data_IF_341519601696
#
_entry.id   IF_341519601696
#
_cell.length_a   1.000
_cell.length_b   1.000
_cell.length_c   1.000
_cell.angle_alpha   90.00
_cell.angle_beta   90.00
_cell.angle_gamma   90.00
#
_symmetry.space_group_name_H-M   'P 1'
#
loop_
_entity.id
_entity.type
_entity.pdbx_description
1 polymer ?
#
# COMPACT_ATOMS: atom_id res chain seq x y z
N UNK A 1 -20.57 7.92 28.52
CA UNK A 1 -20.81 9.27 27.66
C UNK A 1 -19.00 9.88 27.34
N UNK A 2 -17.86 10.03 28.55
CA UNK A 2 -16.82 9.74 28.49
C UNK A 2 -16.09 8.66 27.91
N UNK A 3 -16.08 8.03 27.69
CA UNK A 3 -15.20 6.56 26.35
C UNK A 3 -15.88 7.48 25.36
N UNK A 4 -16.66 7.58 24.86
CA UNK A 4 -17.26 8.11 23.30
C UNK A 4 -16.98 9.14 22.97
N UNK A 5 -16.31 10.39 23.94
CA UNK A 5 -15.46 11.37 23.89
C UNK A 5 -14.03 11.09 23.94
N UNK A 6 -13.28 10.48 24.46
CA UNK A 6 -11.71 9.52 24.69
C UNK A 6 -12.06 9.17 23.34
N UNK A 7 -12.47 8.24 22.65
CA UNK A 7 -11.91 7.47 21.22
C UNK A 7 -12.57 8.70 20.12
N UNK A 8 -13.16 9.04 19.99
CA UNK A 8 -13.30 10.29 18.96
C UNK A 8 -12.40 11.49 19.12
N UNK A 9 -11.50 12.24 20.35
CA UNK A 9 -10.45 12.53 20.86
C UNK A 9 -9.05 11.86 20.03
N UNK A 10 -9.21 11.00 20.06
CA UNK A 10 -8.07 9.94 19.63
C UNK A 10 -7.99 9.56 18.18
N UNK A 11 -9.61 9.30 17.96
CA UNK A 11 -9.73 9.25 16.11
C UNK A 11 -9.62 10.48 15.59
N UNK A 12 -9.43 11.41 15.96
CA UNK A 12 -9.66 12.78 15.14
C UNK A 12 -8.32 12.93 14.36
N UNK A 13 -7.33 12.94 15.13
CA UNK A 13 -6.07 13.02 14.75
C UNK A 13 -5.95 11.77 13.46
N UNK A 14 -6.34 11.18 13.45
CA UNK A 14 -5.68 10.15 12.44
C UNK A 14 -6.77 10.22 11.44
N UNK A 15 -8.07 10.68 11.75
CA UNK A 15 -8.73 11.02 10.36
C UNK A 15 -7.81 11.58 9.00
N UNK A 16 -6.98 12.70 8.79
CA UNK A 16 -6.50 13.26 8.09
C UNK A 16 -5.70 12.25 7.08
N UNK A 17 -4.67 11.57 7.89
CA UNK A 17 -4.02 10.87 7.39
C UNK A 17 -4.38 9.19 6.83
N UNK A 18 -5.98 9.03 7.63
CA UNK A 18 -6.37 7.84 6.84
C UNK A 18 -7.13 8.81 5.10
N UNK A 19 -7.49 9.86 4.88
CA UNK A 19 -7.64 10.67 4.02
C UNK A 19 -6.88 11.10 2.66
N UNK A 20 -5.50 10.83 3.57
CA UNK A 20 -4.62 11.78 2.03
C UNK A 20 -4.43 10.48 1.11
N UNK A 21 -4.89 8.81 0.99
CA UNK A 21 -4.20 7.92 0.34
C UNK A 21 -5.71 8.38 -0.69
N UNK A 22 -6.71 7.91 -0.36
CA UNK A 22 -8.07 8.19 -1.08
C UNK A 22 -7.93 9.33 -2.16
N UNK A 23 -7.50 10.22 -1.28
CA UNK A 23 -7.10 12.01 -1.93
C UNK A 23 -5.94 11.70 -3.08
N UNK A 24 -4.93 10.90 -3.02
CA UNK A 24 -3.87 11.09 -3.69
C UNK A 24 -4.26 9.96 -4.80
N UNK A 25 -4.79 9.13 -4.92
CA UNK A 25 -5.47 8.32 -5.67
C UNK A 25 -6.36 9.32 -6.64
N UNK A 26 -7.50 9.53 -5.84
CA UNK A 26 -8.62 10.80 -6.73
C UNK A 26 -7.74 11.36 -7.67
N UNK A 27 -6.87 12.29 -7.20
CA UNK A 27 -5.79 13.39 -7.97
C UNK A 27 -5.38 12.41 -9.11
N UNK A 28 -4.54 11.40 -8.88
CA UNK A 28 -3.91 10.50 -9.73
C UNK A 28 -4.64 10.45 -10.87
N UNK A 29 -6.28 9.67 -10.29
CA UNK A 29 -7.45 9.38 -11.08
C UNK A 29 -7.17 11.03 -11.82
N UNK A 30 -7.56 11.70 -11.65
CA UNK A 30 -7.96 12.92 -12.36
C UNK A 30 -6.83 13.72 -13.39
N UNK A 31 -5.91 13.39 -12.72
CA UNK A 31 -4.56 13.68 -14.17
C UNK A 31 -4.96 12.86 -15.07
N UNK A 32 -5.15 11.54 -15.10
CA UNK A 32 -4.65 10.77 -15.75
C UNK A 32 -6.22 10.47 -16.53
N UNK A 33 -7.47 10.94 -16.36
CA UNK A 33 -8.13 10.98 -17.15
C UNK A 33 -8.54 12.35 -17.94
N UNK A 34 -7.01 13.19 -17.90
CA UNK A 34 -7.07 13.72 -19.59
C UNK A 34 -6.16 13.21 -20.25
N UNK A 35 -5.60 12.05 -20.01
CA UNK A 35 -5.08 11.32 -21.10
C UNK A 35 -6.28 9.77 -22.20
N UNK A 36 -7.86 10.34 -21.51
CA UNK A 36 -8.88 9.76 -21.64
C UNK A 36 -9.30 7.96 -21.11
N UNK A 37 -10.17 7.74 -21.10
CA UNK A 37 -10.78 6.25 -20.38
C UNK A 37 -9.60 5.17 -20.62
N UNK A 38 -9.12 5.06 -21.25
CA UNK A 38 -8.09 3.99 -21.86
C UNK A 38 -7.37 3.96 -20.70
N UNK A 39 -6.57 5.25 -20.61
CA UNK A 39 -5.92 5.26 -19.94
C UNK A 39 -5.79 5.10 -18.00
N UNK A 40 -7.40 5.55 -18.23
CA UNK A 40 -7.75 5.27 -16.52
C UNK A 40 -7.93 3.80 -16.04
N UNK A 41 -8.40 3.07 -16.94
CA UNK A 41 -8.68 1.47 -17.61
C UNK A 41 -7.06 1.05 -17.08
N UNK A 42 -6.43 1.34 -17.88
CA UNK A 42 -5.08 1.04 -17.42
C UNK A 42 -4.54 1.07 -15.75
N UNK A 43 -4.71 2.36 -15.46
CA UNK A 43 -4.31 3.02 -13.89
C UNK A 43 -5.04 2.04 -13.33
N UNK A 44 -6.10 1.49 -13.15
CA UNK A 44 -6.85 1.07 -12.40
C UNK A 44 -6.64 -0.17 -12.09
N UNK A 45 -6.68 -0.90 -13.26
CA UNK A 45 -6.35 -2.57 -12.89
C UNK A 45 -4.77 -2.29 -12.71
N UNK A 46 -3.68 -1.39 -12.82
CA UNK A 46 -2.39 -1.64 -12.10
C UNK A 46 -2.52 -1.22 -10.56
N UNK A 47 -3.41 -0.72 -10.16
CA UNK A 47 -3.46 -0.30 -8.94
C UNK A 47 -4.41 -1.31 -8.13
N UNK A 48 -5.20 -1.87 -8.94
CA UNK A 48 -5.63 -3.80 -8.26
C UNK A 48 -4.27 -4.73 -8.16
N UNK A 49 -3.49 -4.58 -8.93
CA UNK A 49 -2.57 -5.88 -9.00
C UNK A 49 -1.51 -5.31 -7.90
N UNK A 50 -1.44 -3.72 -7.77
CA UNK A 50 -0.47 -3.63 -6.60
C UNK A 50 -1.35 -3.79 -5.37
N UNK A 51 -2.09 -3.63 -5.11
CA UNK A 51 -3.09 -4.14 -3.96
C UNK A 51 -2.88 -5.36 -3.36
N UNK A 52 -3.08 -6.48 -4.83
CA UNK A 52 -2.72 -7.75 -4.64
C UNK A 52 -1.65 -7.85 -4.23
N UNK A 53 -0.74 -7.60 -4.81
CA UNK A 53 0.94 -7.73 -4.44
C UNK A 53 1.44 -7.49 -2.92
N UNK A 54 0.84 -6.21 -2.58
CA UNK A 54 0.94 -5.49 -1.06
C UNK A 54 0.18 -6.24 -0.22
N UNK A 55 -0.75 -7.42 -0.30
CA UNK A 55 -1.32 -8.08 0.83
C UNK A 55 -0.15 -8.32 1.72
N UNK A 56 0.74 -9.15 1.53
CA UNK A 56 1.62 -9.89 2.55
C UNK A 56 2.16 -8.71 3.65
N UNK A 57 2.55 -7.35 2.79
CA UNK A 57 3.03 -6.15 3.61
C UNK A 57 1.74 -5.88 4.62
N UNK A 58 0.74 -5.66 4.42
CA UNK A 58 -0.55 -5.33 5.13
C UNK A 58 -0.79 -6.32 5.98
N UNK A 59 -0.95 -7.98 5.81
CA UNK A 59 -1.06 -8.84 6.79
C UNK A 59 -0.06 -8.67 7.71
N UNK A 60 1.22 -8.52 7.45
CA UNK A 60 2.31 -8.39 8.40
C UNK A 60 2.04 -7.28 9.53
N UNK A 61 1.86 -6.17 9.00
CA UNK A 61 1.37 -4.56 9.59
C UNK A 61 0.45 -5.24 10.53
N UNK A 62 -0.57 -5.28 10.13
CA UNK A 62 -1.87 -5.66 11.06
C UNK A 62 -2.03 -6.26 12.14
N UNK A 63 -1.01 -7.66 11.87
CA UNK A 63 -0.85 -8.79 12.61
C UNK A 63 0.62 -8.23 13.92
N UNK A 64 1.52 -7.25 13.81
CA UNK A 64 2.23 -6.93 14.48
C UNK A 64 1.53 -5.08 14.94
N UNK A 65 0.58 -4.74 14.86
CA UNK A 65 0.09 -4.37 15.65
C UNK A 65 -0.48 -4.00 17.53
N UNK A 66 -1.20 -5.51 17.91
CA UNK A 66 -1.68 -6.06 18.82
C UNK A 66 -0.20 -6.21 19.09
N UNK A 67 0.57 -6.65 19.09
CA UNK A 67 1.93 -6.91 19.87
C UNK A 67 3.00 -5.35 20.45
N UNK A 68 2.74 -4.22 19.12
CA UNK A 68 2.93 -3.09 19.35
C UNK A 68 2.19 -2.26 20.53
N UNK A 69 1.10 -2.64 20.04
CA UNK A 69 -0.04 -1.88 21.35
C UNK A 69 -0.29 -2.51 22.51
N UNK A 70 0.36 -3.95 22.86
CA UNK A 70 0.63 -4.47 23.96
C UNK A 70 1.71 -4.08 24.85
N UNK A 71 2.77 -4.21 24.27
CA UNK A 71 4.18 -3.61 24.48
C UNK A 71 4.62 -2.23 25.35
N UNK A 72 3.25 -1.38 24.65
CA UNK A 72 3.54 -0.21 24.58
C UNK A 72 2.62 0.33 25.56
N UNK A 73 1.76 -0.58 25.84
CA UNK A 73 0.66 -0.35 27.20
C UNK A 73 0.81 -1.25 28.66
N UNK A 74 1.94 -1.87 28.33
CA UNK A 74 2.91 -2.63 29.46
C UNK A 74 3.88 -1.76 29.83
N UNK A 75 4.85 -0.61 29.18
CA UNK A 75 5.33 0.01 29.59
C UNK A 75 6.98 -0.32 29.14
N UNK A 76 6.96 -1.72 28.42
CA UNK A 76 7.80 -2.69 27.39
C UNK A 76 8.71 -2.02 26.49
N UNK A 77 9.46 -0.95 26.49
CA UNK A 77 9.77 -0.03 25.43
C UNK A 77 10.76 -0.82 24.53
N UNK A 78 11.53 -1.90 25.48
CA UNK A 78 12.55 -2.31 24.57
C UNK A 78 12.53 -3.57 23.73
N UNK A 79 11.33 -4.39 23.91
CA UNK A 79 10.75 -4.88 23.40
C UNK A 79 10.00 -4.72 22.06
N UNK A 80 9.34 -3.31 22.54
CA UNK A 80 8.24 -2.51 21.39
C UNK A 80 9.62 -2.18 20.27
N UNK A 81 10.71 -1.83 20.67
CA UNK A 81 11.96 -1.31 19.94
C UNK A 81 12.38 -2.53 19.48
N UNK A 82 12.17 -4.01 19.22
CA UNK A 82 12.60 -5.23 18.86
C UNK A 82 11.62 -4.91 17.93
N UNK A 83 9.84 -5.00 18.51
CA UNK A 83 8.82 -5.89 17.80
C UNK A 83 9.14 -4.70 16.68
N UNK A 84 8.78 -3.37 16.33
CA UNK A 84 9.14 -2.41 15.74
C UNK A 84 10.39 -2.60 14.82
N UNK A 85 11.36 -2.93 14.84
CA UNK A 85 12.82 -3.21 14.12
C UNK A 85 12.08 -4.76 13.02
N UNK A 86 11.77 -5.56 14.06
CA UNK A 86 11.03 -6.67 13.35
C UNK A 86 10.07 -6.99 12.19
N UNK A 87 9.36 -6.07 12.44
CA UNK A 87 8.31 -5.33 11.54
C UNK A 87 8.68 -4.58 10.36
N UNK A 88 9.35 -3.43 10.39
CA UNK A 88 9.79 -2.80 9.57
C UNK A 88 11.14 -3.59 8.60
N UNK A 89 12.38 -4.20 9.13
CA UNK A 89 12.80 -5.14 8.54
C UNK A 89 12.42 -6.23 7.58
N UNK A 90 11.11 -6.96 8.06
CA UNK A 90 10.14 -7.81 7.59
C UNK A 90 9.59 -7.39 6.55
N UNK A 91 8.88 -5.96 6.93
CA UNK A 91 8.13 -6.08 6.16
C UNK A 91 8.49 -5.35 4.34
N UNK A 92 9.87 -4.53 4.77
CA UNK A 92 11.01 -4.49 3.46
C UNK A 92 11.06 -5.43 2.92
N UNK A 93 11.78 -6.45 3.27
CA UNK A 93 12.24 -7.58 2.81
C UNK A 93 10.78 -8.37 1.57
N UNK A 94 9.67 -8.27 2.51
CA UNK A 94 8.55 -8.55 1.71
C UNK A 94 8.41 -8.08 0.46
N UNK A 95 8.19 -6.79 0.99
CA UNK A 95 8.27 -5.44 -0.44
C UNK A 95 9.31 -5.51 -1.57
N UNK A 96 10.42 -5.75 -1.47
CA UNK A 96 11.28 -5.93 -2.05
C UNK A 96 11.38 -7.31 -2.71
N UNK A 97 11.22 -8.51 -1.84
CA UNK A 97 10.82 -9.89 -2.58
C UNK A 97 9.25 -9.69 -3.93
N UNK A 98 8.88 -9.02 -3.51
CA UNK A 98 7.58 -9.02 -4.26
C UNK A 98 8.01 -7.67 -5.69
N UNK A 99 8.39 -6.67 -4.83
CA UNK A 99 8.71 -5.58 -6.19
C UNK A 99 9.42 -6.13 -7.41
N UNK A 100 10.47 -6.87 -7.27
CA UNK A 100 11.81 -7.30 -8.04
C UNK A 100 10.85 -7.94 -9.21
N UNK A 101 10.16 -9.43 -8.84
CA UNK A 101 9.56 -9.99 -9.41
C UNK A 101 7.95 -9.52 -10.37
N UNK A 102 7.60 -8.12 -9.64
CA UNK A 102 6.30 -7.73 -10.20
C UNK A 102 6.88 -6.62 -11.28
N UNK A 103 7.91 -5.80 -10.98
CA UNK A 103 8.79 -4.92 -12.22
C UNK A 103 9.13 -5.79 -13.45
N UNK A 104 9.92 -6.63 -12.82
CA UNK A 104 10.41 -7.57 -14.44
C UNK A 104 9.57 -8.10 -14.89
N UNK A 105 8.09 -8.60 -14.21
CA UNK A 105 6.90 -9.25 -14.87
C UNK A 105 5.82 -8.67 -15.53
N UNK A 106 6.13 -6.98 -15.42
CA UNK A 106 5.01 -6.15 -15.35
C UNK A 106 4.41 -6.45 -16.51
N UNK A 107 4.82 -6.52 -17.66
CA UNK A 107 4.13 -6.44 -19.16
C UNK A 107 3.19 -8.71 -18.89
N UNK A 108 4.10 -9.20 -18.69
CA UNK A 108 3.59 -10.87 -18.71
C UNK A 108 2.22 -10.93 -17.61
N UNK A 109 2.20 -10.03 -16.41
CA UNK A 109 1.18 -10.36 -15.33
C UNK A 109 -0.09 -9.18 -16.21
N UNK A 110 0.42 -7.76 -16.49
CA UNK A 110 -0.76 -7.41 -17.05
C UNK A 110 -1.35 -7.77 -17.97
N UNK A 111 -0.88 -8.48 -18.73
CA UNK A 111 -1.07 -9.72 -20.43
C UNK A 111 -2.49 -10.60 -19.69
N UNK A 112 -2.33 -11.35 -18.68
CA UNK A 112 -3.18 -11.93 -17.78
C UNK A 112 -4.68 -11.58 -17.70
N UNK A 113 -4.68 -10.01 -17.46
CA UNK A 113 -6.05 -9.31 -17.05
C UNK A 113 -6.24 -8.32 -18.21
N UNK A 114 -4.96 -8.03 -19.22
CA UNK A 114 -5.67 -7.00 -20.39
C UNK A 114 -5.35 -7.49 -21.67
N UNK A 115 -6.41 -7.49 -22.48
CA UNK A 115 -6.11 -7.89 -23.94
C UNK A 115 -6.22 -6.12 -24.87
N UNK A 116 -6.48 -5.28 -24.24
CA UNK A 116 -6.47 -4.31 -24.78
C UNK A 116 -5.20 -3.60 -24.92
N UNK A 117 -4.13 -3.29 -26.00
CA UNK A 117 -2.58 -3.06 -26.21
C UNK A 117 -2.17 -1.92 -25.15
N UNK A 118 -3.49 -0.62 -25.75
CA UNK A 118 -2.87 0.61 -25.26
C UNK A 118 -3.21 0.72 -23.46
N UNK A 119 -4.22 -0.08 -23.02
CA UNK A 119 -4.61 -0.22 -21.30
C UNK A 119 -3.46 -1.17 -20.67
N UNK A 120 -3.36 -2.16 -21.73
CA UNK A 120 -1.96 -3.21 -21.05
C UNK A 120 -0.56 -2.04 -21.15
N UNK A 121 -0.11 -1.77 -21.94
CA UNK A 121 1.26 -0.98 -22.15
C UNK A 121 1.23 0.28 -21.14
N UNK A 122 -0.12 1.13 -20.49
CA UNK A 122 0.27 2.01 -19.52
C UNK A 122 0.12 1.22 -18.10
N UNK A 123 -0.65 0.03 -17.99
CA UNK A 123 -0.82 -0.72 -17.03
C UNK A 123 0.74 -1.39 -16.54
N UNK A 124 1.90 -2.05 -17.28
CA UNK A 124 3.21 -2.41 -17.45
C UNK A 124 4.07 -1.38 -17.32
N UNK A 125 4.03 -0.37 -17.66
CA UNK A 125 4.43 1.11 -17.55
C UNK A 125 4.29 1.70 -15.69
N UNK A 126 3.42 1.53 -15.31
CA UNK A 126 3.08 1.49 -14.28
C UNK A 126 3.52 0.61 -13.19
N UNK A 127 3.64 -0.45 -13.45
CA UNK A 127 3.89 -1.72 -12.50
C UNK A 127 5.46 -2.05 -12.84
N UNK A 128 6.13 -1.25 -13.85
CA UNK A 128 7.92 -1.25 -14.15
C UNK A 128 8.32 -0.45 -13.29
N UNK A 129 7.50 0.71 -12.59
CA UNK A 129 7.99 2.10 -11.81
C UNK A 129 7.44 1.64 -10.40
N UNK A 130 6.52 1.82 -10.34
CA UNK A 130 5.91 1.97 -8.49
C UNK A 130 6.22 0.76 -7.74
N UNK A 131 6.01 -0.21 -7.82
CA UNK A 131 6.90 -1.12 -6.84
C UNK A 131 7.96 -0.99 -6.40
N UNK A 132 9.06 -0.16 -6.90
CA UNK A 132 10.30 0.68 -6.15
C UNK A 132 10.00 1.76 -5.61
N UNK A 133 8.67 1.73 -4.91
CA UNK A 133 8.54 2.56 -3.94
C UNK A 133 7.83 1.79 -2.58
N UNK A 134 7.53 0.33 -3.15
CA UNK A 134 6.80 -0.37 -1.82
C UNK A 134 7.66 -0.18 -0.72
N UNK A 135 8.77 -0.43 -0.47
CA UNK A 135 9.65 -0.67 0.70
C UNK A 135 9.80 0.65 1.70
N UNK A 136 9.15 1.59 1.15
CA UNK A 136 8.47 2.89 1.88
C UNK A 136 7.40 2.71 2.62
N UNK A 137 6.19 1.68 2.36
CA UNK A 137 5.33 1.73 2.88
C UNK A 137 5.48 0.44 4.36
N UNK A 138 6.34 0.02 4.72
CA UNK A 138 6.63 -0.93 5.51
C UNK A 138 7.39 -0.16 6.52
#
# INVERSE_FOLDING_TARGET
MAAGRRIVRLGLPSAPTNAITPLAIGLGTAVVAGFGNTAVAGLTTALRIEVCALLGVFALAVGCFPVLAQNYGAGNFDRLGQARRFALLTGCLIAIAVAIPVSMAARPITGLFITDGIVHDTAAGFLAIVPWSWPGFA
#
